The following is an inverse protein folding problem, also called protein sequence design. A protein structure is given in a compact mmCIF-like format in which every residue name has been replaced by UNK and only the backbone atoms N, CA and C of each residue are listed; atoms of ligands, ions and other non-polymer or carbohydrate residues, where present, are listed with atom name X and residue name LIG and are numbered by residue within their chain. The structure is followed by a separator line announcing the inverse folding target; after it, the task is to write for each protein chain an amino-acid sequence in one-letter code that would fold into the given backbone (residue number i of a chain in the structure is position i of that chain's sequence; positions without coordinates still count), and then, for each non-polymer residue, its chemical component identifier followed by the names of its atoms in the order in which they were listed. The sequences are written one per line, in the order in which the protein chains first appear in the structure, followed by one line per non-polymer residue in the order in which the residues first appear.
data_IF_700154019171
#
_entry.id   IF_700154019171
#
_cell.length_a   1.000
_cell.length_b   1.000
_cell.length_c   1.000
_cell.angle_alpha   90.00
_cell.angle_beta   90.00
_cell.angle_gamma   90.00
#
_symmetry.space_group_name_H-M   'P 1'
#
loop_
_entity.id
_entity.type
_entity.pdbx_description
1 polymer ?
#
# COMPACT_ATOMS: atom_id res chain seq x y z
N UNK A 1 -7.63 20.43 7.78
CA UNK A 1 -8.38 21.18 5.76
C UNK A 1 -7.43 20.16 4.87
N UNK A 2 -6.57 20.20 5.49
CA UNK A 2 -5.16 18.93 4.58
C UNK A 2 -5.37 17.31 4.71
N UNK A 3 -5.49 17.23 5.99
CA UNK A 3 -6.24 15.80 6.39
C UNK A 3 -7.44 14.98 6.04
N UNK A 4 -8.68 16.07 6.06
CA UNK A 4 -9.54 15.28 5.70
C UNK A 4 -9.64 15.22 3.88
N UNK A 5 -8.80 15.87 3.03
CA UNK A 5 -8.38 15.97 1.40
C UNK A 5 -7.69 14.20 1.46
N UNK A 6 -6.62 14.12 2.47
CA UNK A 6 -5.90 13.07 2.96
C UNK A 6 -6.61 11.82 2.29
N UNK A 7 -7.73 11.87 3.59
CA UNK A 7 -9.01 11.12 4.73
C UNK A 7 -9.52 10.67 2.98
N UNK A 8 -10.09 11.51 2.27
CA UNK A 8 -10.93 11.17 1.13
C UNK A 8 -9.91 10.46 -0.34
N UNK A 9 -8.91 11.01 -0.32
CA UNK A 9 -8.25 10.50 -1.03
C UNK A 9 -7.85 8.62 -0.56
N UNK A 10 -7.84 8.52 0.45
CA UNK A 10 -7.93 6.87 1.17
C UNK A 10 -9.02 6.05 0.94
N UNK A 11 -10.12 7.06 0.99
CA UNK A 11 -11.29 6.03 0.58
C UNK A 11 -11.51 5.88 -0.81
N UNK A 12 -11.17 6.65 -1.55
CA UNK A 12 -11.34 6.56 -2.86
C UNK A 12 -9.92 5.67 -3.33
N UNK A 13 -8.97 4.91 -2.08
CA UNK A 13 -7.99 4.09 -2.87
C UNK A 13 -7.26 4.47 -3.94
N UNK A 14 -6.69 5.53 -3.95
CA UNK A 14 -5.44 6.36 -4.47
C UNK A 14 -4.44 6.01 -4.10
N UNK A 15 -3.36 5.65 -5.25
CA UNK A 15 -2.00 5.74 -4.47
C UNK A 15 -1.54 7.24 -3.74
N UNK A 16 0.15 7.24 -3.36
CA UNK A 16 -0.06 8.80 -2.96
C UNK A 16 1.06 9.37 -3.95
N UNK A 17 1.04 8.72 -5.20
CA UNK A 17 1.43 10.04 -6.74
C UNK A 17 0.02 10.57 -7.01
N UNK A 18 -1.00 9.91 -6.87
CA UNK A 18 -2.62 10.62 -7.38
C UNK A 18 -3.13 11.51 -6.52
N UNK A 19 -2.60 10.91 -5.13
CA UNK A 19 -3.39 11.97 -4.04
C UNK A 19 -2.21 13.21 -4.16
N UNK A 20 -1.23 12.95 -4.73
CA UNK A 20 -0.14 14.14 -4.43
C UNK A 20 -0.42 15.06 -5.67
N UNK A 21 -1.32 14.27 -7.07
CA UNK A 21 -1.96 15.33 -8.07
C UNK A 21 -2.87 15.79 -8.22
N UNK A 22 -3.97 14.99 -7.45
CA UNK A 22 -5.35 15.29 -7.15
C UNK A 22 -5.60 16.51 -5.79
N UNK A 23 -4.48 16.83 -5.01
CA UNK A 23 -4.45 17.34 -4.24
C UNK A 23 -3.54 19.19 -4.96
N UNK A 24 -2.85 18.38 -5.40
CA UNK A 24 -1.92 20.12 -6.38
C UNK A 24 -3.04 20.19 -7.27
N UNK A 25 -3.50 19.62 -8.21
CA UNK A 25 -5.29 20.53 -9.18
C UNK A 25 -6.05 20.60 -8.62
N UNK A 26 -7.12 19.67 -7.80
CA UNK A 26 -8.29 20.68 -7.28
C UNK A 26 -8.17 21.54 -6.01
N UNK A 27 -7.13 21.43 -5.15
CA UNK A 27 -6.36 22.02 -3.97
C UNK A 27 -5.48 23.18 -4.04
N UNK A 28 -4.96 23.09 -5.13
CA UNK A 28 -3.58 24.29 -5.10
C UNK A 28 -2.48 23.93 -4.34
N UNK A 29 -2.63 22.90 -3.43
CA UNK A 29 -1.92 22.42 -2.44
C UNK A 29 -0.16 22.27 -3.13
N UNK A 30 0.46 23.01 -2.39
CA UNK A 30 2.27 22.35 -2.78
C UNK A 30 2.36 20.37 -2.47
N UNK A 31 3.17 19.84 -3.45
CA UNK A 31 3.02 18.69 -3.40
C UNK A 31 4.36 18.60 -2.47
N UNK A 32 5.01 19.39 -1.42
CA UNK A 32 6.07 19.42 -0.44
C UNK A 32 4.84 19.01 0.79
N UNK A 33 3.90 19.78 0.86
CA UNK A 33 3.01 19.63 2.06
C UNK A 33 2.24 18.60 2.19
N UNK A 34 1.74 18.20 0.99
CA UNK A 34 1.27 16.83 0.66
C UNK A 34 2.21 15.49 1.44
N UNK A 35 3.22 15.50 0.91
CA UNK A 35 4.39 14.72 0.94
C UNK A 35 4.56 14.63 2.58
N UNK A 36 4.58 15.75 3.50
CA UNK A 36 4.93 15.91 4.37
C UNK A 36 4.16 15.36 5.29
N UNK A 37 2.91 15.83 5.05
CA UNK A 37 1.46 15.19 6.36
C UNK A 37 1.32 13.71 5.86
N UNK A 38 1.80 13.44 4.71
CA UNK A 38 1.53 11.72 4.00
C UNK A 38 2.39 11.42 5.47
N UNK A 39 3.83 11.21 5.41
CA UNK A 39 5.34 10.95 5.94
C UNK A 39 4.58 10.92 7.36
N UNK A 40 4.15 12.15 8.26
CA UNK A 40 3.59 12.01 8.99
C UNK A 40 2.42 10.63 9.62
N UNK A 41 1.78 10.78 8.87
CA UNK A 41 0.25 9.74 8.57
C UNK A 41 0.36 8.68 9.00
N UNK A 42 1.90 8.32 8.39
CA UNK A 42 2.39 7.11 8.32
C UNK A 42 2.88 6.70 9.15
N UNK A 43 3.56 7.39 9.86
CA UNK A 43 4.51 7.45 11.02
C UNK A 43 4.12 7.10 12.31
N UNK A 44 2.70 7.34 11.93
CA UNK A 44 1.73 7.65 13.43
C UNK A 44 0.91 6.35 13.01
N UNK A 45 0.61 6.30 11.86
CA UNK A 45 -0.56 5.00 11.81
C UNK A 45 -0.07 3.73 10.58
N UNK A 46 1.69 3.25 11.60
CA UNK A 46 1.94 2.52 10.24
C UNK A 46 1.32 0.93 10.22
N UNK A 47 0.47 0.25 10.60
CA UNK A 47 -0.19 -0.48 10.33
C UNK A 47 -1.15 -0.62 9.38
N UNK A 48 -2.16 0.78 9.47
CA UNK A 48 -3.32 1.00 8.58
C UNK A 48 -2.86 1.45 7.29
N UNK A 49 -1.33 1.60 7.31
CA UNK A 49 -0.41 2.04 5.55
C UNK A 49 0.07 1.26 5.52
N UNK A 50 0.06 -0.12 5.84
CA UNK A 50 0.84 -1.23 5.46
C UNK A 50 -0.12 -2.22 4.90
N UNK A 51 -1.50 -2.17 5.39
CA UNK A 51 -2.76 -3.19 4.87
C UNK A 51 -3.17 -2.39 3.25
N UNK A 52 -3.08 -1.37 3.72
CA UNK A 52 -3.53 -0.08 3.03
C UNK A 52 -2.85 0.00 1.75
N UNK A 53 -1.55 -0.16 1.57
CA UNK A 53 -0.45 0.00 0.41
C UNK A 53 -0.70 -1.76 -0.14
N UNK A 54 -0.90 -2.64 0.47
CA UNK A 54 -0.70 -3.86 0.21
C UNK A 54 -2.44 -4.34 -0.94
N UNK A 55 -3.17 -3.40 -0.14
CA UNK A 55 -4.41 -3.20 -1.09
C UNK A 55 -4.62 -2.60 -2.19
N UNK A 56 -3.76 -1.15 -2.27
CA UNK A 56 -3.65 -0.43 -3.66
C UNK A 56 -2.72 -1.27 -4.45
N UNK A 57 -1.50 -1.63 -3.95
CA UNK A 57 -0.76 -2.04 -4.91
C UNK A 57 -1.87 -3.34 -5.93
N UNK A 58 -1.40 -3.29 -7.65
CA UNK A 58 -2.55 -4.41 -8.22
C UNK A 58 -1.76 -5.62 -8.00
N UNK A 59 -2.13 -6.37 -7.57
CA UNK A 59 -1.55 -7.75 -7.87
C UNK A 59 -0.67 -8.26 -8.28
N UNK A 60 0.65 -7.67 -8.15
CA UNK A 60 1.48 -8.68 -8.11
C UNK A 60 1.91 -9.51 -7.20
N UNK A 61 1.13 -10.41 -6.81
CA UNK A 61 1.29 -11.50 -6.64
C UNK A 61 2.34 -12.01 -6.89
N UNK A 62 3.89 -11.52 -6.41
CA UNK A 62 4.92 -12.08 -6.34
C UNK A 62 5.50 -11.68 -5.26
N UNK A 63 5.44 -11.86 -3.95
CA UNK A 63 5.77 -12.60 -2.74
C UNK A 63 5.90 -13.99 -3.09
N UNK A 64 6.92 -14.77 -4.08
CA UNK A 64 7.07 -15.83 -3.59
C UNK A 64 8.20 -15.95 -1.96
N UNK A 65 7.37 -16.55 -1.15
CA UNK A 65 8.10 -17.27 0.32
C UNK A 65 9.20 -17.72 -0.54
N UNK A 66 10.47 -17.72 -0.84
CA UNK A 66 11.74 -18.41 -0.50
C UNK A 66 11.53 -19.15 1.04
N UNK A 67 11.02 -20.50 0.61
CA UNK A 67 11.14 -21.33 1.87
C UNK A 67 9.48 -22.61 1.83
N UNK A 68 10.77 -23.80 1.19
CA UNK A 68 10.76 -24.90 0.99
C UNK A 68 9.16 -25.40 0.34
N UNK A 69 9.63 -25.54 -1.19
CA UNK A 69 9.31 -27.15 -1.88
C UNK A 69 10.07 -28.05 -1.55
N UNK A 70 10.34 -28.86 -0.17
CA UNK A 70 10.47 -30.14 -0.83
C UNK A 70 9.58 -31.12 -1.49
N UNK A 71 9.95 -31.04 -2.69
CA UNK A 71 9.48 -32.16 -3.47
C UNK A 71 9.33 -33.42 -3.19
N UNK A 72 8.47 -34.14 -2.82
CA UNK A 72 8.29 -35.72 -3.40
C UNK A 72 9.37 -36.71 -2.87
N UNK A 73 9.00 -37.11 -1.31
CA UNK A 73 9.72 -38.49 -1.14
C UNK A 73 8.61 -39.40 -1.59
N UNK A 74 8.60 -39.94 -3.03
CA UNK A 74 7.56 -41.02 -3.38
C UNK A 74 7.83 -42.39 -2.04
N UNK A 75 6.90 -42.79 -1.45
CA UNK A 75 6.53 -43.38 -0.89
C UNK A 75 5.85 -44.52 -1.18
N UNK A 76 6.43 -45.56 -2.34
CA UNK A 76 5.97 -46.80 -2.62
C UNK A 76 6.05 -47.95 -1.52
N UNK A 77 5.02 -48.38 -1.01
CA UNK A 77 4.58 -49.55 -0.33
C UNK A 77 2.65 -49.49 -0.72
N UNK A 78 2.76 -50.18 -1.63
CA UNK A 78 1.19 -51.01 -0.82
C UNK A 78 1.46 -52.04 -0.71
N UNK A 79 0.79 -52.43 0.18
CA UNK A 79 0.94 -54.20 0.69
C UNK A 79 -0.91 -55.00 0.51
#
# INVERSE_FOLDING_TARGET
MVQHLIERCIILRMSREDCVRALAEHACIRPLVTLTVWKGLIKENKGFFQAYLHEISPRHCSYKPQGRLSRFSRRNQWK
#
